data_IF_479390506048
#
_entry.id   IF_479390506048
#
_cell.length_a   1.000
_cell.length_b   1.000
_cell.length_c   1.000
_cell.angle_alpha   90.00
_cell.angle_beta   90.00
_cell.angle_gamma   90.00
#
_symmetry.space_group_name_H-M   'P 1'
#
loop_
_entity.id
_entity.type
_entity.pdbx_description
1 polymer ?
#
# COMPACT_ATOMS: atom_id res chain seq x y z
N UNK A 1 20.35 7.73 -1.11
CA UNK A 1 18.78 7.58 -1.73
C UNK A 1 18.88 6.72 -2.95
N UNK A 2 18.07 6.27 -3.60
CA UNK A 2 17.91 5.11 -4.68
C UNK A 2 17.02 5.92 -5.66
N UNK A 3 17.27 5.49 -6.91
CA UNK A 3 16.27 6.14 -7.95
C UNK A 3 15.32 4.78 -8.19
N UNK A 4 13.86 4.91 -8.71
CA UNK A 4 13.07 3.71 -8.61
C UNK A 4 13.42 3.92 -10.14
N UNK A 5 13.34 2.80 -11.28
CA UNK A 5 13.54 3.04 -12.59
C UNK A 5 12.25 2.73 -12.84
N UNK A 6 11.64 3.13 -13.87
CA UNK A 6 9.92 3.15 -14.43
C UNK A 6 9.15 2.08 -14.95
N UNK A 7 10.54 1.02 -14.76
CA UNK A 7 9.74 -0.65 -14.46
C UNK A 7 9.17 -0.73 -12.97
N UNK A 8 8.04 -0.49 -12.76
CA UNK A 8 7.25 -0.83 -11.44
C UNK A 8 6.06 -1.09 -11.71
N UNK A 9 5.15 -1.72 -10.97
CA UNK A 9 3.40 -1.53 -11.31
C UNK A 9 3.26 -0.19 -9.39
N UNK A 10 2.59 0.28 -10.52
CA UNK A 10 1.71 1.65 -9.89
C UNK A 10 0.33 0.58 -9.41
N UNK A 11 -0.23 0.51 -8.00
CA UNK A 11 -1.72 -0.51 -7.60
C UNK A 11 -2.31 0.96 -7.52
N UNK A 12 -3.94 0.76 -7.15
CA UNK A 12 -4.88 1.41 -7.29
C UNK A 12 -4.73 1.54 -5.36
N UNK A 13 -4.20 1.32 -4.35
CA UNK A 13 -3.87 1.76 -3.14
C UNK A 13 -3.27 3.25 -3.24
N UNK A 14 -2.57 3.33 -4.07
CA UNK A 14 -1.83 4.45 -4.43
C UNK A 14 -2.57 5.40 -5.34
N UNK A 15 -4.03 5.33 -5.45
CA UNK A 15 -4.55 6.17 -6.42
C UNK A 15 -3.88 7.63 -6.27
N UNK A 16 -4.72 8.53 -4.97
CA UNK A 16 -3.85 9.64 -4.82
C UNK A 16 -2.19 9.93 -4.87
N UNK A 17 -1.75 9.29 -5.68
CA UNK A 17 -0.32 9.59 -5.57
C UNK A 17 0.49 9.96 -7.08
N UNK A 18 0.19 10.79 -7.56
CA UNK A 18 0.92 10.89 -8.72
C UNK A 18 2.13 10.53 -9.01
N UNK A 19 2.63 9.99 -10.08
CA UNK A 19 3.55 8.71 -10.83
C UNK A 19 5.19 9.57 -10.67
N UNK A 20 4.82 11.45 -11.01
CA UNK A 20 5.80 12.33 -10.52
C UNK A 20 6.42 11.96 -9.60
N UNK A 21 5.87 11.50 -8.14
CA UNK A 21 5.87 11.64 -6.90
C UNK A 21 6.92 10.52 -6.37
N UNK A 22 6.94 9.67 -7.09
CA UNK A 22 7.35 8.14 -7.10
C UNK A 22 8.93 8.36 -8.16
N UNK A 23 10.13 8.91 -7.64
CA UNK A 23 11.26 8.58 -8.06
C UNK A 23 12.16 7.80 -7.38
N UNK A 24 12.62 7.74 -5.78
CA UNK A 24 13.42 7.65 -4.82
C UNK A 24 12.78 6.88 -4.08
N UNK A 25 13.09 5.87 -3.77
CA UNK A 25 13.43 4.96 -2.29
C UNK A 25 14.45 5.50 -1.44
N UNK A 26 14.38 5.19 0.36
CA UNK A 26 15.23 4.71 1.37
C UNK A 26 15.04 3.81 1.55
N UNK A 27 16.41 3.57 1.83
CA UNK A 27 16.19 2.02 3.22
C UNK A 27 15.19 1.62 4.49
N UNK A 28 14.68 1.16 4.92
CA UNK A 28 14.18 0.77 5.95
C UNK A 28 14.90 1.47 6.93
N UNK A 29 15.29 2.68 7.46
CA UNK A 29 16.46 2.99 8.37
C UNK A 29 15.56 3.14 9.38
N UNK A 30 15.48 3.28 10.59
CA UNK A 30 15.18 3.32 11.99
C UNK A 30 13.84 4.07 12.81
N UNK A 31 12.57 3.98 11.61
CA UNK A 31 11.49 4.25 11.07
C UNK A 31 10.66 3.49 10.98
N UNK A 32 9.30 3.64 11.98
CA UNK A 32 8.59 2.24 11.76
C UNK A 32 7.19 2.42 10.53
N UNK A 33 7.15 1.42 10.04
CA UNK A 33 5.76 1.84 8.82
C UNK A 33 4.45 2.96 9.71
N UNK A 34 3.79 3.45 9.04
CA UNK A 34 2.57 4.43 8.93
C UNK A 34 2.01 3.98 8.22
N UNK A 35 0.25 4.40 8.28
CA UNK A 35 -1.02 4.30 7.54
C UNK A 35 -0.49 5.01 6.72
N UNK A 36 -1.26 4.60 5.10
CA UNK A 36 -0.50 4.83 3.87
C UNK A 36 0.89 5.29 3.18
N UNK A 37 2.28 4.88 4.42
CA UNK A 37 3.34 5.40 3.88
C UNK A 37 3.39 4.08 2.24
N UNK A 38 4.06 4.79 1.36
CA UNK A 38 4.21 3.78 0.30
C UNK A 38 5.82 3.39 0.45
N UNK A 39 5.94 2.07 0.08
CA UNK A 39 7.33 1.62 0.10
C UNK A 39 7.16 0.53 -1.52
N UNK A 40 8.43 0.67 -1.43
CA UNK A 40 9.07 0.00 -3.11
C UNK A 40 9.67 -1.47 -2.48
N UNK A 41 9.09 -1.91 -3.27
CA UNK A 41 9.37 -3.71 -2.92
C UNK A 41 9.25 -4.57 -4.17
N UNK A 42 9.89 -5.98 -4.20
CA UNK A 42 10.27 -6.86 -5.02
C UNK A 42 9.30 -7.70 -4.48
N UNK A 43 8.50 -8.38 -5.49
CA UNK A 43 7.81 -9.88 -5.03
C UNK A 43 8.89 -11.08 -5.27
N UNK A 44 8.64 -11.73 -3.98
CA UNK A 44 9.32 -12.65 -3.72
C UNK A 44 8.69 -14.01 -3.54
N UNK A 45 7.61 -14.33 -3.27
CA UNK A 45 6.67 -15.23 -3.52
C UNK A 45 5.24 -15.27 -3.98
N UNK A 46 4.91 -15.86 -4.53
CA UNK A 46 3.24 -15.58 -5.21
C UNK A 46 2.55 -16.67 -4.46
N UNK A 47 1.48 -15.93 -3.99
CA UNK A 47 0.12 -16.64 -2.98
C UNK A 47 -0.95 -16.57 -3.43
N UNK A 48 -2.27 -16.12 -2.79
CA UNK A 48 -3.01 -15.89 -3.46
C UNK A 48 -3.53 -14.79 -4.12
N UNK A 49 -3.12 -13.46 -4.24
CA UNK A 49 -2.99 -12.39 -4.64
C UNK A 49 -2.00 -12.73 -5.82
N UNK A 50 -2.02 -13.28 -7.18
CA UNK A 50 -1.12 -13.06 -8.19
C UNK A 50 -1.60 -12.11 -9.18
N UNK A 51 -1.95 -10.98 -9.15
CA UNK A 51 -2.19 -9.74 -9.68
C UNK A 51 -2.34 -8.55 -9.21
N UNK A 52 -2.27 -7.31 -9.72
CA UNK A 52 -2.05 -6.31 -9.01
C UNK A 52 -3.12 -5.45 -9.76
N UNK A 53 -4.00 -4.54 -9.35
CA UNK A 53 -5.57 -3.35 -10.08
C UNK A 53 -4.51 -2.11 -9.65
N UNK A 54 -4.32 -1.36 -10.77
CA UNK A 54 -4.06 0.39 -11.45
C UNK A 54 -4.84 1.12 -11.07
N UNK A 55 -4.50 2.31 -10.77
CA UNK A 55 -5.83 3.60 -11.06
C UNK A 55 -6.66 3.67 -11.83
N UNK A 56 -6.51 2.69 -13.28
CA UNK A 56 -7.45 3.20 -13.85
C UNK A 56 -8.24 1.55 -14.12
N UNK A 57 -8.12 0.69 -12.85
CA UNK A 57 -8.83 -0.48 -12.97
C UNK A 57 -8.10 -1.72 -13.52
N UNK A 58 -6.79 -1.61 -14.71
CA UNK A 58 -6.30 -2.13 -15.16
C UNK A 58 -5.56 -3.46 -14.23
N UNK A 59 -5.94 -4.62 -14.25
CA UNK A 59 -4.98 -5.45 -14.01
C UNK A 59 -3.68 -5.96 -14.89
N UNK A 60 -2.90 -6.18 -13.51
CA UNK A 60 -1.42 -6.39 -13.87
C UNK A 60 -1.48 -7.50 -13.51
N UNK A 61 -0.58 -8.97 -14.34
CA UNK A 61 -0.17 -10.13 -13.42
C UNK A 61 1.17 -9.77 -13.04
N UNK A 62 1.28 -10.33 -11.42
CA UNK A 62 2.75 -10.32 -10.95
C UNK A 62 3.40 -11.60 -10.96
N UNK A 63 4.71 -11.57 -11.10
CA UNK A 63 5.61 -12.94 -10.94
C UNK A 63 6.34 -12.63 -9.73
N UNK A 64 7.20 -13.46 -9.53
CA UNK A 64 8.74 -13.72 -8.74
C UNK A 64 9.52 -12.74 -9.36
N UNK A 65 10.04 -11.84 -8.64
CA UNK A 65 11.06 -10.70 -9.18
C UNK A 65 10.22 -9.32 -9.46
N UNK A 66 8.80 -9.11 -9.89
CA UNK A 66 8.16 -8.24 -9.96
C UNK A 66 8.29 -6.75 -9.17
N UNK A 67 8.73 -5.70 -9.58
CA UNK A 67 8.94 -4.42 -8.89
C UNK A 67 7.58 -3.94 -8.72
N UNK A 68 6.95 -2.90 -7.03
CA UNK A 68 5.79 -2.47 -6.90
C UNK A 68 5.81 -1.79 -5.92
N UNK A 69 5.31 -1.21 -6.44
CA UNK A 69 4.99 0.28 -4.78
C UNK A 69 3.82 -0.60 -4.10
N UNK A 70 3.63 -0.62 -2.73
CA UNK A 70 2.64 -0.85 -1.67
C UNK A 70 2.75 0.20 -0.70
N UNK A 71 1.18 0.21 -0.57
CA UNK A 71 0.96 1.13 0.61
C UNK A 71 0.51 0.14 2.39
N UNK A 72 1.41 0.86 2.72
CA UNK A 72 1.21 0.18 4.35
C UNK A 72 -0.24 0.78 5.02
N UNK A 73 -0.79 -0.09 5.27
CA UNK A 73 -2.59 -0.62 5.53
C UNK A 73 -2.98 -1.28 5.89
N UNK A 74 -3.57 -1.03 7.39
CA UNK A 74 -4.58 -1.93 7.68
C UNK A 74 -5.95 -2.66 7.23
N UNK A 75 -5.95 -3.92 6.98
CA UNK A 75 -7.22 -4.47 6.20
C UNK A 75 -7.90 -6.10 6.85
N UNK A 76 -9.48 -5.37 7.55
CA UNK A 76 -9.88 -6.48 7.92
C UNK A 76 -11.14 -6.81 7.18
N UNK A 77 -10.69 -8.40 6.00
CA UNK A 77 -11.55 -8.77 5.34
C UNK A 77 -11.85 -10.06 5.62
N UNK A 78 -13.03 -10.53 6.76
CA UNK A 78 -13.11 -12.05 6.87
C UNK A 78 -13.24 -12.99 6.16
N UNK A 79 -13.38 -12.40 5.14
CA UNK A 79 -13.76 -13.79 3.79
C UNK A 79 -12.23 -13.69 3.22
N UNK A 80 -11.23 -13.29 3.37
CA UNK A 80 -10.01 -12.97 3.21
C UNK A 80 -8.53 -12.80 4.12
N UNK A 81 -7.78 -11.91 4.68
CA UNK A 81 -7.07 -11.56 5.35
C UNK A 81 -7.46 -10.06 6.01
N UNK A 82 -7.14 -11.08 7.29
CA UNK A 82 -7.28 -9.96 8.90
C UNK A 82 -5.30 -9.76 8.93
N UNK A 83 -5.05 -7.88 8.18
CA UNK A 83 -3.70 -8.05 8.59
C UNK A 83 -3.28 -6.21 9.44
N UNK A 84 -2.13 -6.32 9.39
CA UNK A 84 -1.99 -4.56 10.43
C UNK A 84 -0.41 -4.20 9.41
N UNK A 85 -0.21 -3.31 9.59
CA UNK A 85 0.91 -2.49 9.49
C UNK A 85 2.09 -3.24 10.95
N UNK A 86 2.95 -3.69 10.39
CA UNK A 86 4.06 -4.04 11.04
C UNK A 86 4.29 -3.00 12.06
N UNK A 87 4.56 -3.52 13.26
CA UNK A 87 5.07 -2.67 14.68
C UNK A 87 6.69 -2.16 14.78
N UNK A 88 7.10 -3.02 14.08
CA UNK A 88 8.46 -2.66 14.05
C UNK A 88 8.95 -3.04 12.47
N UNK A 89 10.28 -2.46 12.30
CA UNK A 89 10.82 -2.42 10.92
C UNK A 89 11.03 -3.54 10.21
N UNK A 90 10.43 -4.12 9.00
CA UNK A 90 10.61 -5.25 8.69
C UNK A 90 10.92 -4.99 7.35
N UNK A 91 11.47 -5.71 6.66
CA UNK A 91 11.52 -5.88 4.82
C UNK A 91 11.21 -6.88 4.28
N UNK A 92 10.39 -7.89 4.66
CA UNK A 92 9.20 -8.71 4.19
C UNK A 92 7.57 -8.37 5.28
N UNK A 93 6.98 -8.16 3.99
CA UNK A 93 5.03 -8.14 4.32
C UNK A 93 4.65 -8.87 3.56
N UNK A 94 3.31 -8.80 3.48
CA UNK A 94 2.07 -9.88 2.87
C UNK A 94 1.40 -8.32 2.00
N UNK A 95 1.21 -9.30 0.83
CA UNK A 95 0.23 -8.47 -0.21
C UNK A 95 -1.20 -8.76 0.10
N UNK A 96 -1.61 -8.13 0.78
CA UNK A 96 -3.00 -8.25 2.04
C UNK A 96 -4.12 -8.00 0.71
N UNK A 97 -3.71 -7.85 -0.28
CA UNK A 97 -5.30 -6.67 -1.00
C UNK A 97 -4.70 -6.69 -2.58
N UNK A 98 -5.40 -7.11 -3.70
CA UNK A 98 -5.15 -6.90 -5.11
C UNK A 98 -4.19 -5.67 -5.32
N UNK A 99 -5.33 -3.89 -4.70
CA UNK A 99 -5.11 -2.69 -4.63
C UNK A 99 -3.48 -2.86 -4.36
N UNK A 100 -2.72 -3.53 -3.84
CA UNK A 100 -1.83 -2.96 -3.85
C UNK A 100 -1.34 -2.48 -2.05
N UNK A 101 -2.52 -3.14 -1.01
CA UNK A 101 -1.90 -2.59 0.16
C UNK A 101 -0.93 -3.79 0.86
N UNK A 102 -0.16 -3.34 1.78
CA UNK A 102 0.95 -4.28 2.46
C UNK A 102 0.69 -4.09 3.88
N UNK A 103 0.87 -5.08 4.31
CA UNK A 103 0.78 -5.08 5.98
C UNK A 103 1.36 -6.63 6.68
N UNK A 104 1.32 -7.11 7.75
CA UNK A 104 1.42 -8.31 8.16
C UNK A 104 0.28 -9.01 8.55
N UNK A 105 -0.11 -10.30 7.81
CA UNK A 105 -1.48 -11.26 7.56
C UNK A 105 -0.97 -11.36 9.44
N UNK A 106 -2.48 -11.62 9.96
CA UNK A 106 -2.56 -12.19 10.92
C UNK A 106 -3.37 -12.86 11.34
N UNK A 107 -4.51 -13.43 10.46
CA UNK A 107 -5.23 -14.16 10.27
C UNK A 107 -6.01 -14.25 8.86
N UNK A 108 -6.50 -15.64 8.44
CA UNK A 108 -6.68 -15.82 7.07
C UNK A 108 -8.19 -16.43 7.08
N UNK A 109 -9.16 -16.78 6.28
CA UNK A 109 -10.11 -17.37 6.28
C UNK A 109 -9.36 -19.08 5.39
N UNK A 110 -9.97 -19.73 6.05
CA UNK A 110 -9.99 -21.50 5.48
C UNK A 110 -9.95 -21.45 4.02
N UNK A 111 -11.07 -20.16 3.71
CA UNK A 111 -10.89 -20.20 2.10
C UNK A 111 -9.89 -20.38 1.07
N UNK A 112 -8.91 -19.40 1.90
CA UNK A 112 -7.53 -18.26 1.18
C UNK A 112 -6.68 -18.91 1.30
N UNK A 113 -5.58 -19.38 0.62
CA UNK A 113 -3.65 -19.61 0.44
C UNK A 113 -3.18 -18.57 1.40
N UNK A 114 -2.12 -18.94 1.48
CA UNK A 114 -0.84 -17.96 1.88
C UNK A 114 -0.98 -16.81 0.69
N UNK A 115 -0.93 -15.53 1.43
CA UNK A 115 -0.64 -13.82 0.67
C UNK A 115 0.55 -13.79 -0.14
N UNK A 116 0.54 -13.13 -0.97
CA UNK A 116 2.01 -12.82 -2.12
C UNK A 116 3.30 -12.30 -1.11
N UNK A 117 3.89 -12.91 -1.18
CA UNK A 117 5.19 -12.12 -0.03
C UNK A 117 5.81 -10.98 -1.04
N UNK A 118 6.19 -10.22 -0.62
CA UNK A 118 6.47 -8.81 -0.63
C UNK A 118 8.19 -8.43 -0.21
N UNK A 119 9.16 -8.56 -0.78
CA UNK A 119 10.36 -8.00 0.01
C UNK A 119 10.45 -6.89 0.25
N UNK A 120 10.78 -5.46 1.14
CA UNK A 120 10.55 -4.05 1.17
C UNK A 120 12.16 -3.53 0.86
N UNK A 121 12.20 -3.11 -0.18
CA UNK A 121 13.51 -2.46 -0.52
C UNK A 121 13.93 -1.14 0.51
N UNK A 122 12.65 -0.21 0.44
CA UNK A 122 12.33 0.89 1.31
C UNK A 122 11.06 1.55 1.22
N UNK A 123 11.47 2.96 1.69
CA UNK A 123 10.20 3.92 1.67
C UNK A 123 10.20 4.60 0.38
N UNK A 124 9.25 4.66 -0.29
CA UNK A 124 9.19 5.59 -1.75
C UNK A 124 9.42 7.15 -0.89
N UNK A 125 10.22 8.18 -1.63
CA UNK A 125 10.76 9.26 -1.19
C UNK A 125 10.48 10.20 -2.11
N UNK A 126 10.19 11.49 -1.88
CA UNK A 126 10.02 13.04 -3.12
C UNK A 126 11.35 12.98 -3.44
N UNK A 127 11.68 14.21 -3.92
CA UNK A 127 13.00 14.79 -4.70
C UNK A 127 13.43 14.92 -3.06
N UNK A 128 13.02 15.63 -2.35
CA UNK A 128 13.56 16.33 -1.02
C UNK A 128 13.80 15.49 -0.07
N UNK A 129 13.69 14.05 -0.60
CA UNK A 129 13.53 13.08 0.49
C UNK A 129 12.49 12.70 1.84
N UNK A 130 11.45 13.25 1.57
CA UNK A 130 10.85 12.81 2.68
C UNK A 130 9.66 11.78 1.78
N UNK A 131 9.30 11.12 2.71
CA UNK A 131 8.84 9.89 2.64
C UNK A 131 7.18 10.49 2.07
N UNK A 132 6.81 9.78 0.80
CA UNK A 132 5.18 9.51 0.40
C UNK A 132 4.94 9.05 0.98
N UNK A 133 2.97 9.65 1.72
CA UNK A 133 1.93 9.03 2.55
C UNK A 133 1.02 9.34 1.63
N UNK A 134 0.22 8.63 1.76
CA UNK A 134 -1.23 8.74 0.55
C UNK A 134 -2.05 9.49 1.02
N UNK A 135 -2.19 9.15 2.60
CA UNK A 135 -3.21 9.82 3.55
C UNK A 135 -2.58 11.65 3.35
N UNK A 136 -1.54 11.76 3.08
CA UNK A 136 -1.40 13.17 2.96
C UNK A 136 -1.39 13.81 1.64
N UNK A 137 -2.32 13.31 0.40
CA UNK A 137 -3.02 13.73 -0.58
C UNK A 137 -4.18 13.64 -1.48
N UNK A 138 -5.44 14.11 -0.28
CA UNK A 138 -6.56 13.58 -0.87
C UNK A 138 -6.75 14.28 -1.66
N UNK A 139 -7.61 13.93 -2.95
CA UNK A 139 -8.07 14.31 -4.17
C UNK A 139 -9.23 15.00 -4.01
N UNK A 140 -10.22 15.10 -3.15
CA UNK A 140 -10.83 15.61 -2.62
C UNK A 140 -10.93 16.52 -1.53
N UNK A 141 -10.62 17.82 -1.26
CA UNK A 141 -10.79 18.68 -0.29
C UNK A 141 -12.19 19.15 0.02
N UNK A 142 -12.50 19.13 1.82
CA UNK A 142 -13.66 19.06 2.47
C UNK A 142 -13.84 20.90 2.31
N UNK A 143 -14.98 21.35 1.59
CA UNK A 143 -15.29 22.74 1.42
C UNK A 143 -15.42 23.50 2.75
N UNK A 144 -15.74 22.92 3.70
CA UNK A 144 -15.98 22.97 5.70
C UNK A 144 -15.26 22.13 6.32
N UNK A 145 -14.62 22.25 7.19
CA UNK A 145 -13.96 21.43 8.47
C UNK A 145 -14.73 21.65 9.06
N UNK A 146 -15.58 22.47 9.32
CA UNK A 146 -16.31 22.63 10.82
C UNK A 146 -17.74 22.46 10.72
N UNK A 147 -18.67 21.35 11.37
CA UNK A 147 -20.23 21.26 10.68
C UNK A 147 -20.88 22.48 11.81
N UNK A 148 -21.75 23.29 10.62
CA UNK A 148 -22.53 24.21 11.02
C UNK A 148 -23.77 23.82 11.24
N UNK A 149 -24.39 23.41 11.08
CA UNK A 149 -25.76 22.66 11.41
C UNK A 149 -26.06 21.09 11.25
N UNK A 150 -26.84 20.11 11.93
CA UNK A 150 -27.55 19.05 11.99
C UNK A 150 -27.90 18.43 10.73
N UNK A 151 -27.05 17.27 10.61
CA UNK A 151 -27.61 16.32 9.02
C UNK A 151 -27.80 15.09 9.44
N UNK A 152 -28.85 14.40 8.53
CA UNK A 152 -29.20 13.14 9.21
C UNK A 152 -27.76 12.19 9.37
N UNK A 153 -27.94 11.73 10.15
CA UNK A 153 -26.99 11.09 11.33
C UNK A 153 -26.50 9.77 10.00
N UNK A 154 -24.43 9.25 9.81
CA UNK A 154 -24.30 8.41 9.12
C UNK A 154 -24.74 7.42 9.60
N UNK A 155 -25.97 6.46 9.20
CA UNK A 155 -25.69 5.10 9.98
C UNK A 155 -24.89 4.21 8.65
N UNK A 156 -23.59 4.04 9.46
CA UNK A 156 -23.13 2.63 8.99
C UNK A 156 -24.35 1.29 9.29
N UNK A 157 -24.66 0.59 8.50
CA UNK A 157 -25.37 -0.56 8.64
C UNK A 157 -23.96 -1.93 8.20
#
# INVERSE_FOLDING_TARGET
>A
MNKINSDFLLPSAAFTIGRNKIKFWKPLNNRKPKIGDLAFGIVTQLGQHRSLENKSGRIHTIHNGTKMVGVFGNRYAPDYYEGIIPREITNEVDLLARSGIIGLMISKSAKVIDPTRVKILGYVCDKKGKIVNACSCPLVLPKRKIKKWPRAKMILV
#
